data_IF_864841490195
#
_entry.id   IF_864841490195
#
_cell.length_a   1.000
_cell.length_b   1.000
_cell.length_c   1.000
_cell.angle_alpha   90.00
_cell.angle_beta   90.00
_cell.angle_gamma   90.00
#
_symmetry.space_group_name_H-M   'P 1'
#
loop_
_entity.id
_entity.type
_entity.pdbx_description
1 polymer ?
#
# COMPACT_ATOMS: atom_id res chain seq x y z
N UNK A 1 14.88 -2.77 -16.72
CA UNK A 1 13.90 -3.39 -15.73
C UNK A 1 13.65 -4.78 -16.13
N UNK A 2 13.96 -5.72 -14.98
CA UNK A 2 13.23 -7.01 -14.90
C UNK A 2 11.45 -7.34 -15.26
N UNK A 3 11.53 -8.25 -15.39
CA UNK A 3 10.04 -8.55 -15.34
C UNK A 3 9.11 -8.02 -13.88
N UNK A 4 9.93 -8.65 -12.77
CA UNK A 4 9.30 -8.83 -11.74
C UNK A 4 9.38 -6.69 -11.03
N UNK A 5 10.90 -5.77 -11.61
CA UNK A 5 10.39 -4.46 -11.39
C UNK A 5 9.39 -4.01 -12.64
N UNK A 6 9.31 -4.70 -13.47
CA UNK A 6 7.64 -3.83 -14.31
C UNK A 6 6.81 -4.26 -13.65
N UNK A 7 6.02 -5.22 -12.62
CA UNK A 7 5.17 -5.78 -11.77
C UNK A 7 4.99 -5.05 -11.08
N UNK A 8 5.90 -4.80 -10.31
CA UNK A 8 6.10 -3.96 -8.60
C UNK A 8 5.92 -2.58 -9.31
N UNK A 9 6.34 -1.84 -9.96
CA UNK A 9 5.81 -0.77 -10.89
C UNK A 9 4.48 -0.38 -11.14
N UNK A 10 3.88 -1.48 -12.12
CA UNK A 10 2.61 -1.08 -12.19
C UNK A 10 1.71 -1.41 -10.77
N UNK A 11 2.06 -2.43 -9.90
CA UNK A 11 1.23 -2.61 -8.88
C UNK A 11 1.03 -0.78 -7.91
N UNK A 12 2.26 -0.32 -7.78
CA UNK A 12 2.65 1.19 -7.09
C UNK A 12 1.66 2.27 -7.91
N UNK A 13 1.75 2.10 -9.53
CA UNK A 13 1.33 3.44 -10.04
C UNK A 13 -0.33 2.88 -10.00
N UNK A 14 -0.62 1.76 -10.05
CA UNK A 14 -2.45 1.35 -9.82
C UNK A 14 -2.53 1.44 -8.31
N UNK A 15 -1.49 0.96 -7.04
CA UNK A 15 -1.89 1.56 -6.24
C UNK A 15 -2.65 3.12 -5.65
N UNK A 16 -0.96 3.62 -6.33
CA UNK A 16 -1.25 5.34 -6.09
C UNK A 16 -2.38 5.83 -6.54
N UNK A 17 -2.64 5.10 -7.68
CA UNK A 17 -4.28 6.23 -8.67
C UNK A 17 -5.60 5.52 -7.74
N UNK A 18 -5.16 4.48 -6.88
CA UNK A 18 -6.62 4.07 -6.22
C UNK A 18 -6.62 4.85 -5.25
N UNK A 19 -5.42 5.20 -4.30
CA UNK A 19 -4.96 5.91 -3.27
C UNK A 19 -5.59 7.36 -3.66
N UNK A 20 -5.42 7.77 -4.58
CA UNK A 20 -5.94 9.15 -5.21
C UNK A 20 -7.56 9.44 -5.26
N UNK A 21 -7.99 8.33 -5.94
CA UNK A 21 -9.40 8.11 -6.44
C UNK A 21 -10.33 7.82 -4.78
N UNK A 22 -9.52 6.97 -4.19
CA UNK A 22 -10.32 7.10 -2.52
C UNK A 22 -10.18 8.11 -2.21
N UNK A 23 -9.26 9.25 -1.85
CA UNK A 23 -9.19 10.26 -1.10
C UNK A 23 -10.21 11.62 -1.36
N UNK A 24 -10.18 10.97 -2.83
CA UNK A 24 -10.99 12.30 -3.44
C UNK A 24 -12.75 12.02 -2.81
N UNK A 25 -13.09 10.44 -3.36
CA UNK A 25 -14.04 9.86 -2.58
C UNK A 25 -14.55 10.40 -1.65
N UNK A 26 -13.33 10.18 -0.36
CA UNK A 26 -13.54 10.14 0.99
C UNK A 26 -14.03 12.29 1.09
N UNK A 27 -13.08 13.18 0.45
CA UNK A 27 -13.70 14.20 0.21
C UNK A 27 -14.70 15.15 -0.02
N UNK A 28 -15.38 14.19 -0.75
CA UNK A 28 -16.03 15.20 -1.85
C UNK A 28 -17.99 14.53 -1.65
N UNK A 29 -17.78 12.76 -1.12
CA UNK A 29 -19.06 12.26 -1.49
C UNK A 29 -19.12 11.00 -0.41
N UNK A 30 -18.23 10.88 0.61
CA UNK A 30 -18.12 9.94 1.53
C UNK A 30 -18.77 10.59 2.83
N UNK A 31 -19.39 9.77 3.51
CA UNK A 31 -20.23 10.19 4.67
C UNK A 31 -19.15 10.09 5.95
N UNK A 32 -19.12 11.23 7.18
CA UNK A 32 -17.89 10.62 7.71
C UNK A 32 -17.23 9.84 8.01
N UNK A 33 -17.94 8.92 8.79
CA UNK A 33 -17.37 7.32 9.45
C UNK A 33 -16.74 6.98 7.97
N UNK A 34 -16.94 6.68 6.96
CA UNK A 34 -16.90 6.06 5.61
C UNK A 34 -15.77 6.84 5.27
N UNK A 35 -15.58 8.45 5.25
CA UNK A 35 -14.53 9.23 4.64
C UNK A 35 -13.20 8.85 5.49
N UNK A 36 -13.44 8.56 7.00
CA UNK A 36 -11.67 8.28 8.48
C UNK A 36 -11.57 7.19 7.57
N UNK A 37 -12.25 5.92 7.07
CA UNK A 37 -11.92 4.80 7.02
C UNK A 37 -10.80 5.09 5.19
N UNK A 38 -11.41 5.55 4.49
CA UNK A 38 -10.77 5.96 2.99
C UNK A 38 -9.86 6.37 3.32
N UNK A 39 -9.61 7.64 4.29
CA UNK A 39 -8.43 8.36 4.22
C UNK A 39 -7.33 7.80 4.84
N UNK A 40 -7.80 6.97 5.52
CA UNK A 40 -6.96 6.10 6.19
C UNK A 40 -6.01 4.93 5.11
N UNK A 41 -6.48 4.43 4.65
CA UNK A 41 -6.52 3.64 3.47
C UNK A 41 -5.66 4.41 2.35
N UNK A 42 -6.42 5.37 1.88
CA UNK A 42 -5.26 6.17 1.04
C UNK A 42 -4.30 6.68 1.96
N UNK A 43 -3.94 6.93 2.80
CA UNK A 43 -2.59 7.63 3.02
C UNK A 43 -1.64 6.12 2.88
N UNK A 44 -2.13 5.04 3.72
CA UNK A 44 -0.80 4.30 4.19
C UNK A 44 -1.05 3.63 2.58
N UNK A 45 -2.08 3.60 1.34
CA UNK A 45 -1.72 2.74 0.18
C UNK A 45 -0.60 3.75 -0.86
N UNK A 46 -0.98 5.06 -0.62
CA UNK A 46 -0.04 6.36 -1.06
C UNK A 46 1.32 6.12 -0.99
N UNK A 47 1.81 6.42 0.36
CA UNK A 47 2.78 6.10 1.30
C UNK A 47 3.65 4.96 0.58
N UNK A 48 3.05 3.63 0.56
CA UNK A 48 3.52 2.60 0.32
C UNK A 48 3.36 2.19 -1.29
N UNK A 49 3.06 2.78 -2.22
CA UNK A 49 3.38 3.01 -3.65
C UNK A 49 4.06 3.70 -3.41
N UNK A 50 4.79 4.90 -3.02
CA UNK A 50 5.25 6.37 -3.35
C UNK A 50 7.24 5.43 -2.92
N UNK A 51 7.06 4.80 -1.36
CA UNK A 51 8.45 3.99 -0.89
C UNK A 51 8.28 2.77 -2.55
N UNK A 52 7.54 2.19 -2.51
CA UNK A 52 7.82 0.63 -3.33
C UNK A 52 8.93 1.41 -4.90
N UNK A 53 8.31 2.71 -5.35
CA UNK A 53 8.64 3.35 -6.34
C UNK A 53 9.84 3.79 -6.27
N UNK A 54 10.39 4.30 -5.18
CA UNK A 54 11.68 4.99 -4.85
C UNK A 54 13.02 3.66 -4.66
N UNK A 55 12.53 2.40 -3.65
CA UNK A 55 12.94 1.53 -3.50
C UNK A 55 13.28 0.58 -5.10
N UNK A 56 12.82 0.63 -5.91
CA UNK A 56 13.08 0.50 -7.29
C UNK A 56 14.13 0.82 -8.17
N UNK A 57 14.45 2.41 -7.70
CA UNK A 57 15.36 3.42 -8.13
C UNK A 57 16.56 3.11 -6.78
N UNK A 58 16.93 2.53 -5.83
CA UNK A 58 17.58 2.30 -5.29
C UNK A 58 19.05 1.19 -5.82
N UNK A 59 19.96 1.43 -5.57
CA UNK A 59 21.37 -0.10 -5.87
C UNK A 59 20.88 -0.98 -4.62
N UNK A 60 19.53 -1.16 -4.53
CA UNK A 60 19.62 -2.81 -3.40
C UNK A 60 19.36 -4.16 -4.06
N UNK A 61 20.23 -4.55 -3.02
CA UNK A 61 19.88 -6.11 -3.34
C UNK A 61 18.24 -6.68 -3.36
N UNK A 62 17.48 -7.37 -4.43
CA UNK A 62 16.38 -7.81 -4.52
C UNK A 62 15.09 -6.79 -4.85
N UNK A 63 15.46 -5.21 -4.87
CA UNK A 63 14.37 -4.30 -4.77
C UNK A 63 13.35 -4.54 -5.54
N UNK A 64 13.70 -5.06 -6.76
CA UNK A 64 11.83 -5.70 -7.27
C UNK A 64 11.08 -6.18 -5.96
N UNK A 65 11.63 -7.33 -5.28
CA UNK A 65 10.80 -8.31 -4.26
C UNK A 65 10.68 -7.45 -3.39
N UNK A 66 11.01 -6.35 -2.98
CA UNK A 66 11.00 -5.19 -1.57
C UNK A 66 9.56 -4.41 -2.06
N UNK A 67 10.02 -4.03 -3.67
CA UNK A 67 8.93 -3.29 -3.94
C UNK A 67 7.73 -3.57 -3.98
N UNK A 68 7.91 -4.19 -4.68
CA UNK A 68 6.57 -5.38 -4.87
C UNK A 68 5.72 -5.76 -3.58
N UNK A 69 6.58 -6.29 -2.14
CA UNK A 69 6.14 -6.73 -1.08
C UNK A 69 5.03 -5.12 -0.50
N UNK A 70 6.18 -4.05 -0.63
CA UNK A 70 5.37 -2.45 0.01
C UNK A 70 4.27 -2.55 -0.58
N UNK A 71 4.17 -2.29 -1.97
CA UNK A 71 2.92 -2.14 -3.21
C UNK A 71 2.08 -2.79 -2.69
N UNK A 72 2.12 -4.24 -2.64
CA UNK A 72 1.15 -5.48 -2.48
C UNK A 72 0.59 -5.08 -1.11
N UNK A 73 1.30 -4.93 0.06
CA UNK A 73 1.22 -4.85 1.56
C UNK A 73 0.22 -3.74 2.11
N UNK A 74 0.86 -2.49 1.32
CA UNK A 74 -0.19 -1.02 1.22
C UNK A 74 -1.67 -1.25 0.67
N UNK A 75 -1.48 -1.86 -0.25
CA UNK A 75 -2.80 -2.21 -1.09
C UNK A 75 -4.11 -3.12 -0.27
N UNK A 76 -3.38 -4.21 0.29
CA UNK A 76 -3.55 -5.45 1.14
C UNK A 76 -4.55 -4.34 2.39
N UNK A 77 -3.80 -4.01 3.02
CA UNK A 77 -4.35 -2.46 3.80
C UNK A 77 -5.65 -2.19 3.63
N UNK A 78 -5.00 -1.06 2.51
CA UNK A 78 -5.77 -0.02 2.25
C UNK A 78 -7.35 -0.39 1.32
N UNK A 79 -6.99 -1.65 0.99
CA UNK A 79 -8.50 -2.64 0.22
C UNK A 79 -9.16 -2.81 1.27
N UNK A 80 -9.06 -3.53 2.25
CA UNK A 80 -9.67 -3.72 3.21
C UNK A 80 -10.76 -2.81 4.22
N UNK A 81 -10.09 -1.05 4.50
CA UNK A 81 -10.87 -0.40 5.03
C UNK A 81 -11.71 0.29 3.84
N UNK A 82 -10.96 0.30 2.49
CA UNK A 82 -11.98 0.80 1.59
C UNK A 82 -13.17 -0.03 1.12
N UNK A 83 -13.37 -1.02 1.29
CA UNK A 83 -14.18 -2.24 1.37
C UNK A 83 -15.38 -2.02 2.56
N UNK A 84 -14.79 -2.21 3.90
CA UNK A 84 -14.90 -1.49 5.14
C UNK A 84 -15.96 -0.41 4.92
N UNK A 85 -15.84 0.97 4.14
CA UNK A 85 -15.68 1.98 3.98
C UNK A 85 -17.27 1.92 2.66
N UNK A 86 -17.24 1.09 2.07
CA UNK A 86 -18.35 0.82 1.01
C UNK A 86 -19.45 -0.27 1.76
N UNK A 87 -19.50 -0.65 2.94
CA UNK A 87 -20.19 -1.30 3.94
C UNK A 87 -20.52 -2.87 3.90
N UNK A 88 -19.20 -3.09 4.01
CA UNK A 88 -18.67 -4.91 3.96
C UNK A 88 -19.01 -5.29 5.28
N UNK A 89 -19.04 -6.71 5.81
CA UNK A 89 -19.07 -6.82 7.16
C UNK A 89 -17.68 -6.55 7.53
N UNK A 90 -18.26 -6.14 9.03
CA UNK A 90 -16.84 -5.91 9.74
C UNK A 90 -15.87 -6.85 10.04
N UNK A 91 -16.10 -8.52 10.02
CA UNK A 91 -14.86 -9.21 10.26
C UNK A 91 -14.18 -8.69 8.51
N UNK A 92 -14.60 -8.36 7.63
CA UNK A 92 -12.97 -8.13 6.75
C UNK A 92 -12.21 -7.12 7.70
N UNK A 93 -12.68 -6.74 8.77
CA UNK A 93 -11.80 -5.76 9.08
C UNK A 93 -10.43 -6.54 9.80
N UNK A 94 -9.86 -7.85 10.04
CA UNK A 94 -9.26 -8.92 10.50
C UNK A 94 -8.22 -8.65 8.78
N UNK A 95 -8.57 -8.30 8.12
CA UNK A 95 -7.52 -8.25 7.04
C UNK A 95 -6.86 -6.98 7.41
N UNK A 96 -7.21 -6.08 7.71
CA UNK A 96 -6.63 -4.54 8.14
C UNK A 96 -5.24 -5.08 8.82
N UNK A 97 -5.23 -6.24 10.01
CA UNK A 97 -3.93 -6.37 10.39
C UNK A 97 -2.62 -6.88 9.98
N UNK A 98 -3.38 -8.40 8.98
CA UNK A 98 -2.40 -8.32 8.74
C UNK A 98 -1.76 -7.27 7.22
N UNK A 99 -2.40 -6.95 6.79
CA UNK A 99 -1.79 -5.91 5.81
C UNK A 99 -0.58 -4.67 6.73
N UNK A 100 -1.73 -4.80 8.01
CA UNK A 100 -0.40 -3.74 8.65
C UNK A 100 0.79 -4.15 9.11
N UNK A 101 0.68 -5.47 9.95
CA UNK A 101 2.32 -6.30 9.63
C UNK A 101 3.09 -6.72 8.50
N UNK A 102 2.61 -6.91 7.62
CA UNK A 102 3.18 -6.85 5.96
C UNK A 102 4.14 -5.60 5.60
N UNK A 103 2.88 -4.21 6.30
CA UNK A 103 3.81 -3.18 6.10
C UNK A 103 5.09 -2.77 7.07
N UNK A 104 4.60 -3.10 8.21
CA UNK A 104 5.80 -3.09 9.30
C UNK A 104 6.87 -3.97 8.70
N UNK A 105 6.55 -5.32 8.29
CA UNK A 105 7.90 -6.18 7.63
C UNK A 105 8.61 -5.51 6.43
N UNK A 106 7.99 -4.65 5.28
CA UNK A 106 8.67 -4.12 4.27
C UNK A 106 9.35 -3.08 4.69
N UNK A 107 9.25 -2.34 5.65
CA UNK A 107 9.83 -1.27 5.97
C UNK A 107 11.66 -1.91 6.90
N UNK A 108 10.80 -2.67 7.71
CA UNK A 108 11.87 -3.88 7.95
C UNK A 108 12.91 -4.30 7.41
N UNK A 109 12.59 -5.10 6.10
CA UNK A 109 13.43 -5.79 5.11
C UNK A 109 13.84 -4.66 4.42
N UNK A 110 13.92 -3.54 3.98
CA UNK A 110 13.86 -2.04 3.38
C UNK A 110 15.20 -2.05 4.14
N UNK A 111 15.01 -1.70 5.09
CA UNK A 111 16.11 -1.28 6.47
C UNK A 111 17.13 -2.14 6.70
N UNK A 112 16.86 -3.47 6.99
CA UNK A 112 17.81 -4.48 6.89
C UNK A 112 19.22 -4.58 5.28
N UNK A 113 17.87 -4.34 4.53
CA UNK A 113 18.67 -4.43 3.23
C UNK A 113 19.89 -3.49 2.90
N UNK A 114 19.29 -2.43 3.31
CA UNK A 114 20.13 -0.98 3.25
C UNK A 114 21.33 -1.07 4.15
N UNK A 115 21.58 -1.96 5.74
CA UNK A 115 22.37 -2.12 6.25
C UNK A 115 23.22 -3.26 6.18
N UNK A 116 22.59 -4.29 5.23
CA UNK A 116 23.48 -5.29 5.12
C UNK A 116 24.51 -5.28 4.14
N UNK A 117 25.13 -4.54 4.22
CA UNK A 117 25.95 -4.01 2.41
C UNK A 117 27.33 -5.04 2.54
#
# INVERSE_FOLDING_TARGET
>A
MTAGARAALALAALGGACAVLAGAFAAHLASADAAALLEKGARYQLAHALAAMAVLALPLPRAAALAGLLAAAGSLFAGSLYTLALGAPAALGWVTPVGGTAMVAGWLLVAAAALRR
#
